data_IF_522116031918
#
_entry.id   IF_522116031918
#
_cell.length_a   1.000
_cell.length_b   1.000
_cell.length_c   1.000
_cell.angle_alpha   90.00
_cell.angle_beta   90.00
_cell.angle_gamma   90.00
#
_symmetry.space_group_name_H-M   'P 1'
#
loop_
_entity.id
_entity.type
_entity.pdbx_description
1 polymer ?
#
# COMPACT_ATOMS: atom_id res chain seq x y z
N UNK A 1 -47.92 -63.99 42.28
CA UNK A 1 -46.96 -62.53 42.84
C UNK A 1 -45.49 -62.27 42.17
N UNK A 2 -45.40 -61.47 40.88
CA UNK A 2 -44.19 -61.59 40.43
C UNK A 2 -44.15 -60.14 40.63
N UNK A 3 -42.66 -59.66 40.96
CA UNK A 3 -41.93 -58.05 40.61
C UNK A 3 -41.22 -58.17 39.88
N UNK A 4 -41.32 -57.80 38.26
CA UNK A 4 -40.21 -57.44 37.42
C UNK A 4 -39.00 -56.48 37.48
N UNK A 5 -37.97 -56.74 38.04
CA UNK A 5 -37.04 -55.93 37.82
C UNK A 5 -37.11 -54.52 36.28
N UNK A 6 -37.29 -53.49 36.10
CA UNK A 6 -36.84 -53.04 35.04
C UNK A 6 -35.73 -52.12 35.02
N UNK A 7 -34.72 -52.36 34.61
CA UNK A 7 -33.11 -52.31 34.63
C UNK A 7 -33.07 -50.93 33.54
N UNK A 8 -32.81 -50.05 33.58
CA UNK A 8 -32.34 -48.39 32.57
C UNK A 8 -31.23 -48.36 32.49
N UNK A 9 -30.74 -48.94 31.52
CA UNK A 9 -29.60 -48.00 30.60
C UNK A 9 -29.57 -47.42 30.15
N UNK A 10 -29.05 -46.66 30.88
CA UNK A 10 -28.39 -45.07 30.41
C UNK A 10 -27.15 -45.07 29.49
N UNK A 11 -27.36 -45.27 28.05
CA UNK A 11 -26.35 -44.86 26.90
C UNK A 11 -25.85 -43.38 27.14
N UNK A 12 -24.44 -43.07 27.89
CA UNK A 12 -23.83 -41.95 27.79
C UNK A 12 -23.36 -41.85 26.17
N UNK A 13 -23.76 -40.69 25.23
CA UNK A 13 -23.38 -40.37 24.08
C UNK A 13 -22.39 -39.06 24.43
N UNK A 14 -20.72 -39.61 24.69
CA UNK A 14 -19.93 -38.83 24.70
C UNK A 14 -19.49 -38.37 23.05
N UNK A 15 -19.89 -37.90 22.80
CA UNK A 15 -19.76 -36.80 21.36
C UNK A 15 -18.40 -36.50 21.58
N UNK A 16 -17.35 -37.18 21.17
CA UNK A 16 -15.85 -37.26 21.04
C UNK A 16 -16.05 -35.71 19.51
N UNK A 17 -16.12 -33.96 20.19
CA UNK A 17 -15.82 -33.22 18.76
C UNK A 17 -14.22 -33.51 18.87
N UNK A 18 -13.77 -34.18 18.28
CA UNK A 18 -12.51 -33.46 17.62
C UNK A 18 -11.64 -32.75 16.58
N UNK A 19 -11.09 -32.12 17.80
CA UNK A 19 -10.92 -30.56 17.15
C UNK A 19 -9.85 -31.08 15.72
N UNK A 20 -10.52 -30.54 14.78
CA UNK A 20 -9.07 -31.31 13.63
C UNK A 20 -8.05 -29.98 13.31
N UNK A 21 -7.84 -29.35 14.51
CA UNK A 21 -6.68 -28.10 14.19
C UNK A 21 -5.05 -28.51 14.38
N UNK A 22 -5.01 -29.78 15.08
CA UNK A 22 -3.45 -29.95 15.27
C UNK A 22 -2.57 -30.77 14.09
N UNK A 23 -3.31 -31.00 13.06
CA UNK A 23 -2.43 -31.58 11.87
C UNK A 23 -2.16 -30.87 10.86
N UNK A 24 -2.08 -29.34 11.11
CA UNK A 24 -2.11 -28.54 9.63
C UNK A 24 -0.79 -27.61 9.87
N UNK A 25 -0.11 -27.99 10.88
CA UNK A 25 1.24 -27.15 11.34
C UNK A 25 2.64 -27.37 10.97
N UNK A 26 3.21 -29.12 10.25
CA UNK A 26 3.92 -29.72 10.17
C UNK A 26 4.48 -29.25 8.79
N UNK A 27 3.79 -28.85 7.47
CA UNK A 27 3.94 -28.64 6.42
C UNK A 27 3.80 -27.55 5.35
N UNK A 28 3.48 -26.47 6.16
CA UNK A 28 3.26 -24.99 5.54
C UNK A 28 4.51 -24.45 4.99
N UNK A 29 4.36 -23.75 3.60
CA UNK A 29 3.85 -24.30 2.90
C UNK A 29 3.93 -25.84 1.51
N UNK A 30 2.97 -26.43 1.79
CA UNK A 30 2.62 -27.66 0.83
C UNK A 30 1.94 -27.59 -0.36
N UNK A 31 1.50 -26.63 -0.56
CA UNK A 31 1.06 -26.38 -2.08
C UNK A 31 1.40 -24.62 -2.95
N UNK A 32 0.81 -24.38 -3.53
CA UNK A 32 1.73 -22.89 -4.18
C UNK A 32 0.76 -22.09 -3.06
N UNK A 33 1.36 -20.82 -2.68
CA UNK A 33 0.69 -19.52 -2.48
C UNK A 33 0.16 -18.65 -3.46
N UNK A 34 -0.24 -17.97 -3.08
CA UNK A 34 -0.75 -17.21 -4.01
C UNK A 34 -0.56 -15.21 -3.31
N UNK A 35 -0.01 -14.37 -4.12
CA UNK A 35 -0.27 -13.15 -3.77
C UNK A 35 -1.21 -12.13 -4.60
N UNK A 36 -2.30 -11.56 -4.24
CA UNK A 36 -2.94 -11.19 -5.14
C UNK A 36 -2.79 -9.37 -5.21
N UNK A 37 -2.42 -8.88 -6.46
CA UNK A 37 -1.91 -7.78 -6.56
C UNK A 37 -3.19 -6.49 -7.27
N UNK A 38 -3.40 -5.73 -6.26
CA UNK A 38 -4.56 -4.69 -6.62
C UNK A 38 -4.48 -3.93 -7.74
N UNK A 39 -2.85 -3.92 -8.86
CA UNK A 39 -2.69 -3.22 -10.06
C UNK A 39 -2.24 -4.19 -11.07
N UNK A 40 -2.30 -3.23 -12.37
CA UNK A 40 -2.00 -4.06 -13.49
C UNK A 40 -0.72 -5.39 -12.96
N UNK A 41 -0.84 -6.11 -14.21
CA UNK A 41 0.49 -7.06 -14.30
C UNK A 41 1.62 -6.00 -14.86
N UNK A 42 3.20 -6.29 -14.64
CA UNK A 42 3.87 -4.54 -14.71
C UNK A 42 4.13 -3.57 -13.93
N UNK A 43 2.90 -3.36 -13.27
CA UNK A 43 3.02 -2.05 -11.83
C UNK A 43 4.33 -1.95 -11.39
N UNK A 44 4.96 -0.91 -10.81
CA UNK A 44 5.58 -1.39 -9.51
C UNK A 44 5.66 -1.96 -8.10
N UNK A 45 3.79 -2.17 -8.07
CA UNK A 45 3.77 -3.03 -7.10
C UNK A 45 3.76 -4.59 -7.87
N UNK A 46 3.42 -5.07 -8.76
CA UNK A 46 4.01 -5.76 -9.36
C UNK A 46 5.41 -6.56 -9.38
N UNK A 47 6.14 -5.51 -9.35
CA UNK A 47 7.53 -5.66 -9.73
C UNK A 47 8.23 -6.17 -8.25
N UNK A 48 7.66 -5.52 -6.98
CA UNK A 48 7.85 -5.53 -5.56
C UNK A 48 7.78 -7.04 -5.51
N UNK A 49 6.21 -7.21 -6.03
CA UNK A 49 5.78 -8.24 -5.41
C UNK A 49 6.52 -9.69 -5.83
N UNK A 50 7.10 -9.83 -6.45
CA UNK A 50 7.81 -10.60 -7.63
C UNK A 50 9.10 -10.74 -6.96
N UNK A 51 9.92 -9.63 -6.62
CA UNK A 51 11.28 -9.60 -6.30
C UNK A 51 11.07 -10.45 -4.76
N UNK A 52 9.74 -9.97 -3.87
CA UNK A 52 9.94 -10.99 -2.68
C UNK A 52 9.59 -12.51 -3.01
N UNK A 53 8.09 -12.48 -3.43
CA UNK A 53 7.70 -14.02 -3.55
C UNK A 53 9.11 -14.86 -4.42
N UNK A 54 10.14 -14.66 -5.23
CA UNK A 54 11.23 -15.49 -5.79
C UNK A 54 11.85 -15.63 -4.35
N UNK A 55 12.29 -14.98 -3.46
CA UNK A 55 13.16 -15.29 -2.77
C UNK A 55 12.83 -16.40 -1.58
N UNK A 56 11.32 -15.51 -0.84
CA UNK A 56 10.16 -16.59 0.01
C UNK A 56 10.12 -17.84 -0.79
N UNK A 57 9.35 -18.16 -2.08
CA UNK A 57 9.45 -18.96 -2.66
C UNK A 57 10.96 -20.28 -2.70
N UNK A 58 12.10 -19.67 -2.80
CA UNK A 58 13.04 -20.10 -2.52
C UNK A 58 13.68 -21.15 -1.65
N UNK A 59 12.98 -19.81 -0.33
CA UNK A 59 13.56 -20.26 0.88
C UNK A 59 12.95 -21.57 1.63
N UNK A 60 11.78 -21.93 1.10
CA UNK A 60 10.25 -22.77 1.22
C UNK A 60 10.70 -23.67 0.22
N UNK A 61 11.28 -24.21 -1.08
CA UNK A 61 11.38 -24.76 -2.14
C UNK A 61 10.01 -25.20 -2.75
N UNK A 62 9.37 -24.18 -2.81
CA UNK A 62 7.69 -24.10 -3.33
C UNK A 62 7.73 -22.81 -4.11
N UNK A 63 6.59 -22.55 -4.04
CA UNK A 63 6.12 -21.81 -5.34
C UNK A 63 5.00 -20.85 -4.66
N UNK A 64 5.50 -19.53 -4.99
CA UNK A 64 4.43 -18.38 -4.48
C UNK A 64 4.19 -17.96 -6.33
N UNK A 65 2.85 -17.69 -6.09
CA UNK A 65 2.41 -17.36 -7.66
C UNK A 65 2.05 -15.59 -6.98
N UNK A 66 2.21 -14.78 -8.47
CA UNK A 66 1.98 -13.57 -8.47
C UNK A 66 0.61 -12.95 -9.38
N UNK A 67 -0.74 -12.62 -8.96
CA UNK A 67 -1.69 -12.52 -9.70
C UNK A 67 -2.34 -11.38 -9.48
N UNK A 68 -3.04 -10.21 -10.95
CA UNK A 68 -3.37 -8.94 -10.43
C UNK A 68 -4.85 -9.19 -10.78
N UNK A 69 -5.11 -8.44 -9.60
CA UNK A 69 -7.04 -8.70 -9.69
C UNK A 69 -7.09 -7.36 -9.32
N UNK A 70 -6.34 -5.71 -10.39
CA UNK A 70 -6.96 -4.70 -10.67
C UNK A 70 -8.40 -4.47 -10.69
N UNK A 71 -9.02 -3.02 -10.04
CA UNK A 71 -10.21 -2.71 -10.10
C UNK A 71 -10.56 -1.92 -9.00
N UNK A 72 -11.88 -0.99 -8.59
CA UNK A 72 -12.45 -0.46 -7.89
C UNK A 72 -11.27 0.49 -6.74
N UNK A 73 -10.08 1.18 -7.50
CA UNK A 73 -9.30 1.37 -6.31
C UNK A 73 -8.51 0.57 -5.71
N UNK A 74 -8.31 -0.95 -5.86
CA UNK A 74 -8.15 -2.45 -5.56
C UNK A 74 -8.67 -3.03 -4.28
N UNK A 75 -10.16 -2.62 -4.43
CA UNK A 75 -11.20 -3.24 -3.04
C UNK A 75 -11.58 -4.44 -4.08
N UNK A 76 -11.38 -4.93 -5.42
CA UNK A 76 -11.62 -6.02 -6.19
C UNK A 76 -10.34 -7.08 -5.46
N UNK A 77 -9.51 -6.61 -5.13
CA UNK A 77 -8.70 -7.40 -4.55
C UNK A 77 -8.50 -7.58 -3.25
N UNK A 78 -8.74 -6.93 -2.94
CA UNK A 78 -9.21 -6.89 -1.39
C UNK A 78 -10.30 -7.55 -0.70
N UNK A 79 -11.54 -7.40 -1.37
CA UNK A 79 -12.67 -8.08 -1.27
C UNK A 79 -12.72 -9.78 -1.53
N UNK A 80 -11.49 -10.03 -2.52
CA UNK A 80 -11.15 -11.45 -2.67
C UNK A 80 -10.21 -12.18 -1.71
N UNK A 81 -9.58 -11.54 -1.21
CA UNK A 81 -8.61 -12.14 0.05
C UNK A 81 -9.71 -12.15 1.37
N UNK A 82 -10.09 -11.01 1.67
CA UNK A 82 -11.02 -10.95 2.62
C UNK A 82 -11.91 -12.03 2.73
N UNK A 83 -12.32 -13.14 1.69
CA UNK A 83 -13.14 -14.07 1.43
C UNK A 83 -12.52 -15.22 1.53
N UNK A 84 -11.29 -15.44 1.36
CA UNK A 84 -10.46 -16.59 1.04
C UNK A 84 -10.11 -16.67 2.28
N UNK A 85 -9.75 -18.19 2.19
CA UNK A 85 -9.59 -19.50 3.28
C UNK A 85 -8.73 -18.66 4.34
N UNK A 86 -8.34 -19.01 5.72
CA UNK A 86 -7.88 -18.57 6.43
C UNK A 86 -6.78 -19.22 6.72
N UNK A 87 -6.27 -19.81 5.62
CA UNK A 87 -5.17 -21.42 5.86
C UNK A 87 -3.52 -20.76 5.41
N UNK A 88 -3.38 -19.15 5.12
CA UNK A 88 -2.60 -18.92 4.70
C UNK A 88 -1.53 -18.78 3.69
N UNK A 89 -2.35 -19.43 2.44
CA UNK A 89 -2.25 -19.81 0.98
C UNK A 89 -2.33 -18.53 0.10
N UNK A 90 -3.32 -17.44 0.25
CA UNK A 90 -3.74 -16.56 -0.40
C UNK A 90 -3.44 -14.94 0.57
N UNK A 91 -2.54 -14.49 -0.15
CA UNK A 91 -2.27 -12.81 0.44
C UNK A 91 -2.41 -12.13 -0.52
N UNK A 92 -2.56 -10.47 0.16
CA UNK A 92 -2.61 -9.63 -0.36
C UNK A 92 -1.65 -8.68 -0.44
N UNK A 93 -1.05 -8.07 -1.30
CA UNK A 93 -0.60 -6.66 -1.23
C UNK A 93 -0.80 -5.94 -1.24
N UNK A 94 -0.74 -5.09 -0.04
CA UNK A 94 -1.25 -3.63 0.09
C UNK A 94 -0.23 -2.67 0.48
N UNK A 95 -0.92 -1.15 0.03
CA UNK A 95 -0.41 0.34 0.09
C UNK A 95 -1.45 1.12 0.52
N UNK A 96 -1.42 2.13 0.61
CA UNK A 96 -2.56 3.45 0.71
C UNK A 96 -3.58 2.56 0.67
N UNK A 97 -4.13 2.27 -0.64
CA UNK A 97 -5.76 2.15 -1.09
C UNK A 97 -6.28 1.68 -0.09
N UNK A 98 -5.46 0.77 0.94
CA UNK A 98 -5.78 -0.54 2.09
C UNK A 98 -6.24 0.27 3.07
N UNK A 99 -5.81 1.42 3.74
CA UNK A 99 -5.75 2.33 4.60
C UNK A 99 -7.11 3.21 3.61
N UNK A 100 -6.80 4.02 3.16
CA UNK A 100 -7.73 5.24 3.05
C UNK A 100 -9.25 4.35 2.43
N UNK A 101 -9.67 3.48 2.15
CA UNK A 101 -10.85 2.65 1.37
C UNK A 101 -11.52 2.69 2.17
N UNK A 102 -12.11 2.79 3.43
CA UNK A 102 -12.93 3.02 4.39
C UNK A 102 -13.46 4.14 4.91
N UNK A 103 -12.76 5.27 4.35
CA UNK A 103 -13.27 6.23 4.40
C UNK A 103 -13.48 7.03 2.92
N UNK A 104 -13.07 6.13 1.97
CA UNK A 104 -13.83 6.61 0.35
C UNK A 104 -15.27 6.29 0.34
N UNK A 105 -15.04 4.95 0.62
CA UNK A 105 -16.35 4.57 0.13
C UNK A 105 -17.77 4.02 1.11
N UNK A 106 -18.99 4.23 0.63
CA UNK A 106 -20.01 4.59 1.67
C UNK A 106 -20.09 2.81 1.75
N UNK A 107 -19.87 2.47 0.75
CA UNK A 107 -20.34 0.59 0.96
C UNK A 107 -19.48 -0.25 0.74
N UNK A 108 -18.03 -0.33 1.58
CA UNK A 108 -16.85 -1.08 1.38
C UNK A 108 -17.66 -2.51 2.06
N UNK A 109 -17.11 -3.72 1.56
CA UNK A 109 -17.20 -4.94 1.38
C UNK A 109 -16.56 -5.65 2.01
N UNK A 110 -15.47 -5.19 2.83
CA UNK A 110 -14.39 -5.75 3.61
C UNK A 110 -13.30 -4.52 4.35
N UNK A 111 -12.88 -4.67 6.00
CA UNK A 111 -11.94 -4.03 6.48
C UNK A 111 -10.90 -4.09 7.13
N UNK A 112 -10.28 -3.21 6.54
CA UNK A 112 -8.77 -3.61 7.15
C UNK A 112 -8.31 -3.97 8.61
N UNK A 113 -9.06 -3.64 9.34
CA UNK A 113 -8.52 -4.40 10.65
C UNK A 113 -9.18 -5.79 11.54
N UNK A 114 -10.45 -6.11 10.51
CA UNK A 114 -11.14 -7.13 11.02
C UNK A 114 -11.19 -8.15 10.29
N UNK A 115 -10.97 -7.83 8.76
CA UNK A 115 -11.02 -9.37 7.60
C UNK A 115 -9.17 -9.56 7.47
N UNK A 116 -8.53 -8.21 8.05
CA UNK A 116 -6.74 -9.14 7.96
C UNK A 116 -5.69 -8.71 8.98
N UNK A 117 -5.05 -9.68 8.85
CA UNK A 117 -3.51 -10.05 9.48
C UNK A 117 -2.44 -9.26 8.97
N UNK A 118 -2.04 -8.10 9.57
CA UNK A 118 -0.85 -7.53 8.63
C UNK A 118 0.36 -9.00 8.94
N UNK A 119 0.69 -8.56 8.30
CA UNK A 119 2.53 -9.77 7.90
C UNK A 119 3.95 -8.98 7.82
N UNK A 120 3.96 -7.96 7.46
CA UNK A 120 5.34 -6.89 7.33
C UNK A 120 5.27 -6.14 6.30
N UNK A 121 5.64 -4.82 6.38
CA UNK A 121 6.02 -3.76 5.34
C UNK A 121 7.83 -4.97 4.55
N UNK A 122 7.10 -4.30 3.30
CA UNK A 122 8.12 -4.82 2.40
C UNK A 122 9.19 -3.50 2.38
N UNK A 123 8.68 -2.42 2.11
CA UNK A 123 9.66 -0.97 1.61
C UNK A 123 8.11 0.29 1.66
N UNK A 124 9.35 1.20 1.74
CA UNK A 124 8.60 3.09 1.29
C UNK A 124 9.30 3.22 -0.13
N UNK A 125 8.26 3.60 -0.91
CA UNK A 125 8.04 4.25 -2.31
C UNK A 125 8.33 5.52 -2.45
N UNK A 126 9.61 6.34 -2.23
CA UNK A 126 9.65 8.22 -2.15
C UNK A 126 8.36 8.87 -3.20
N UNK A 127 8.11 9.58 -3.29
CA UNK A 127 7.14 10.35 -4.17
C UNK A 127 8.26 11.67 -4.34
N UNK A 128 7.98 12.53 -5.36
CA UNK A 128 8.50 13.82 -5.30
C UNK A 128 7.97 14.74 -6.09
N UNK A 129 7.80 15.99 -5.64
CA UNK A 129 6.74 16.83 -5.84
C UNK A 129 7.41 17.45 -6.58
N UNK A 130 6.99 17.44 -8.37
CA UNK A 130 7.46 17.49 -9.55
C UNK A 130 6.40 18.86 -10.24
N UNK A 131 7.41 19.91 -10.83
CA UNK A 131 6.68 20.97 -11.64
C UNK A 131 7.31 21.01 -13.08
N UNK A 132 6.86 21.25 -13.91
CA UNK A 132 7.37 21.35 -15.64
C UNK A 132 8.46 22.92 -15.66
N UNK A 133 9.46 22.55 -15.90
CA UNK A 133 10.24 23.59 -15.89
C UNK A 133 9.85 25.18 -16.37
N UNK A 134 8.88 25.06 -17.06
CA UNK A 134 8.19 26.69 -17.61
C UNK A 134 7.68 27.06 -16.76
N UNK A 135 7.10 26.45 -15.11
CA UNK A 135 6.64 27.52 -14.26
C UNK A 135 7.98 27.72 -13.51
N UNK A 136 7.40 28.85 -13.02
CA UNK A 136 8.57 29.92 -12.39
C UNK A 136 8.64 29.48 -11.10
N UNK A 137 8.93 28.66 -10.73
CA UNK A 137 9.11 27.97 -8.96
C UNK A 137 10.33 27.40 -9.11
N UNK A 138 11.00 27.18 -7.72
CA UNK A 138 12.48 26.49 -7.58
C UNK A 138 12.47 25.41 -6.44
N UNK A 139 11.40 25.99 -5.40
CA UNK A 139 10.87 24.69 -4.45
C UNK A 139 9.62 25.33 -3.37
N UNK A 140 9.01 24.57 -2.71
CA UNK A 140 7.71 24.43 -1.88
C UNK A 140 7.21 25.92 -1.73
N UNK A 141 8.31 26.68 -1.05
CA UNK A 141 7.72 27.93 -0.62
C UNK A 141 7.28 28.85 -1.68
N UNK A 142 7.91 29.00 -3.25
CA UNK A 142 7.66 29.38 -4.71
C UNK A 142 6.72 29.17 -4.89
N UNK A 143 5.98 27.87 -4.83
CA UNK A 143 4.78 27.16 -5.35
C UNK A 143 3.77 27.65 -4.64
N UNK A 144 4.05 27.39 -3.14
CA UNK A 144 2.36 28.18 -2.28
C UNK A 144 2.11 29.43 -2.71
N UNK A 145 3.55 30.19 -2.47
CA UNK A 145 3.44 31.57 -2.90
C UNK A 145 2.78 32.05 -4.10
N UNK A 146 3.01 30.86 -5.22
CA UNK A 146 2.37 31.52 -6.57
C UNK A 146 1.19 31.02 -6.62
N UNK A 147 0.55 30.05 -5.61
CA UNK A 147 -0.43 29.39 -5.62
C UNK A 147 -1.70 30.58 -4.93
N UNK A 148 -1.01 31.14 -3.59
CA UNK A 148 -1.98 32.26 -3.09
C UNK A 148 -1.83 33.30 -4.03
N UNK A 149 -1.34 33.66 -4.62
CA UNK A 149 -1.17 35.02 -5.18
C UNK A 149 -2.35 34.46 -6.93
N UNK A 150 -2.44 33.41 -7.01
CA UNK A 150 -3.59 32.86 -8.21
C UNK A 150 -4.39 31.90 -8.01
N UNK A 151 -5.07 31.98 -6.95
CA UNK A 151 -6.01 30.78 -6.53
C UNK A 151 -6.92 30.51 -7.44
N UNK A 152 -7.08 29.09 -7.37
CA UNK A 152 -7.71 28.46 -8.69
C UNK A 152 -6.96 28.11 -9.90
N UNK A 153 -5.77 28.99 -10.02
CA UNK A 153 -5.15 28.84 -11.48
C UNK A 153 -3.79 27.82 -11.83
N UNK A 154 -3.82 27.09 -10.88
CA UNK A 154 -3.00 26.12 -10.40
C UNK A 154 -3.24 25.10 -10.94
N UNK A 155 -3.37 23.72 -11.15
CA UNK A 155 -3.77 22.54 -11.22
C UNK A 155 -2.52 21.23 -10.58
N UNK A 156 -3.40 20.14 -10.29
CA UNK A 156 -2.27 18.93 -10.28
C UNK A 156 -2.45 17.80 -10.85
N UNK A 157 -2.21 16.91 -11.35
CA UNK A 157 -2.56 15.56 -11.36
C UNK A 157 -2.28 14.61 -10.62
N UNK A 158 -3.14 13.54 -10.50
CA UNK A 158 -3.42 11.98 -9.82
C UNK A 158 -3.67 11.00 -10.44
N UNK A 159 -3.39 9.67 -10.75
CA UNK A 159 -3.41 8.55 -11.45
C UNK A 159 -4.78 8.25 -11.25
N UNK A 160 -5.98 8.68 -10.10
CA UNK A 160 -7.38 8.36 -10.06
C UNK A 160 -7.83 8.55 -8.08
N UNK A 161 -9.04 9.11 -8.16
CA UNK A 161 -9.56 9.54 -7.17
C UNK A 161 -8.62 8.78 -5.86
N UNK A 162 -8.71 8.59 -4.65
CA UNK A 162 -8.04 8.11 -3.57
C UNK A 162 -6.67 7.70 -3.54
N UNK A 163 -6.05 7.72 -4.73
CA UNK A 163 -4.63 7.24 -5.00
C UNK A 163 -4.14 8.14 -4.11
N UNK A 164 -2.42 7.61 -3.89
CA UNK A 164 -1.83 7.99 -2.84
C UNK A 164 -0.90 9.38 -3.44
N UNK A 165 -1.30 9.53 -4.74
CA UNK A 165 -0.99 11.37 -5.43
C UNK A 165 -1.98 11.80 -5.18
N UNK A 166 -3.49 11.79 -5.39
CA UNK A 166 -4.53 12.20 -4.74
C UNK A 166 -4.62 12.96 -3.76
N UNK A 167 -4.65 11.76 -2.45
CA UNK A 167 -4.89 11.85 -1.05
C UNK A 167 -3.48 12.91 -0.35
N UNK A 168 -2.26 12.44 -1.01
CA UNK A 168 -1.25 13.51 -0.60
C UNK A 168 -1.26 14.92 -0.98
N UNK A 169 -1.76 15.07 -2.24
CA UNK A 169 -1.50 16.58 -2.67
C UNK A 169 -2.99 17.16 -1.94
N UNK A 170 -4.34 16.72 -1.84
CA UNK A 170 -5.43 17.32 -0.76
C UNK A 170 -4.22 17.34 0.58
N UNK A 171 -3.89 16.30 1.34
CA UNK A 171 -3.36 16.75 2.64
C UNK A 171 -2.07 18.18 2.10
N UNK A 172 -1.45 18.35 1.68
CA UNK A 172 -0.41 19.43 1.00
C UNK A 172 -1.46 20.61 0.85
N UNK A 173 -2.45 20.70 0.22
CA UNK A 173 -3.50 21.79 0.02
C UNK A 173 -3.68 22.29 1.40
N UNK A 174 -4.63 21.53 1.71
CA UNK A 174 -5.05 21.75 3.14
C UNK A 174 -4.15 22.46 4.46
N UNK A 175 -2.73 21.78 4.35
CA UNK A 175 -1.59 22.34 5.37
C UNK A 175 -1.34 23.50 4.86
N UNK A 176 -1.00 23.89 3.18
CA UNK A 176 -0.71 25.00 3.01
C UNK A 176 -1.34 26.46 2.62
N UNK A 177 -2.78 25.83 3.00
CA UNK A 177 -3.97 27.03 2.45
C UNK A 177 -3.85 27.43 1.66
N UNK A 178 -4.04 26.12 0.19
CA UNK A 178 -3.66 26.82 -0.89
C UNK A 178 -5.06 26.26 -1.88
N UNK A 179 -5.40 27.05 -2.61
CA UNK A 179 -6.95 26.60 -4.04
C UNK A 179 -5.84 26.24 -5.27
N UNK A 180 -5.97 24.69 -5.48
CA UNK A 180 -5.18 24.25 -6.53
C UNK A 180 -6.08 22.90 -7.01
N UNK A 181 -5.91 22.96 -8.42
CA UNK A 181 -7.44 22.04 -9.20
C UNK A 181 -6.77 20.62 -9.24
N UNK A 182 -7.58 19.52 -9.02
CA UNK A 182 -7.14 18.24 -8.97
C UNK A 182 -7.99 17.75 -10.32
N UNK A 183 -6.71 17.32 -11.08
CA UNK A 183 -7.35 16.69 -12.41
C UNK A 183 -7.00 14.83 -12.15
N UNK A 184 -7.73 14.45 -12.65
CA UNK A 184 -7.81 12.45 -12.55
C UNK A 184 -7.23 12.21 -13.90
N UNK A 185 -6.36 11.28 -14.20
CA UNK A 185 -5.84 10.32 -15.16
C UNK A 185 -6.32 8.97 -14.94
N UNK A 186 -6.59 8.04 -16.30
CA UNK A 186 -6.18 6.67 -15.93
C UNK A 186 -5.28 5.82 -15.50
N UNK A 187 -3.78 6.52 -15.17
CA UNK A 187 -2.65 6.47 -14.70
C UNK A 187 -1.54 7.22 -15.27
N UNK A 188 -0.31 7.16 -15.18
CA UNK A 188 1.00 8.16 -15.01
C UNK A 188 0.94 8.26 -16.30
N UNK A 189 0.96 7.21 -17.48
CA UNK A 189 1.67 7.30 -19.03
C UNK A 189 0.67 8.76 -19.46
N UNK A 190 -0.58 8.69 -18.90
CA UNK A 190 -1.08 9.76 -19.90
C UNK A 190 -1.10 11.33 -19.19
N UNK A 191 -0.55 11.38 -17.83
CA UNK A 191 -0.17 12.38 -17.26
C UNK A 191 0.81 13.11 -17.73
N UNK A 192 2.27 12.10 -18.00
CA UNK A 192 3.59 12.60 -18.50
C UNK A 192 3.54 13.82 -19.10
N UNK A 193 3.11 13.62 -20.48
CA UNK A 193 3.02 14.67 -21.63
C UNK A 193 2.17 16.19 -20.97
N UNK A 194 1.52 16.05 -20.58
CA UNK A 194 0.52 17.56 -19.89
C UNK A 194 1.63 17.73 -18.57
N UNK A 195 1.75 17.06 -18.36
CA UNK A 195 3.00 17.97 -16.95
C UNK A 195 4.47 18.69 -17.73
N UNK A 196 4.98 17.72 -18.69
CA UNK A 196 5.94 17.94 -19.53
C UNK A 196 5.92 19.56 -20.16
N UNK A 197 4.56 19.55 -21.28
CA UNK A 197 4.09 20.54 -21.62
C UNK A 197 3.67 21.76 -20.55
N UNK A 198 3.40 21.56 -19.71
CA UNK A 198 3.20 22.69 -19.03
C UNK A 198 1.36 22.58 -18.52
N UNK A 199 0.55 21.78 -19.41
CA UNK A 199 -0.59 21.88 -18.69
C UNK A 199 -1.15 21.28 -17.83
N UNK A 200 -0.52 20.33 -17.15
CA UNK A 200 -0.26 20.25 -15.62
C UNK A 200 0.43 20.87 -14.33
N UNK A 201 -0.13 21.85 -13.88
CA UNK A 201 1.77 22.76 -13.06
C UNK A 201 2.07 21.90 -12.10
N UNK A 202 1.84 20.53 -11.82
CA UNK A 202 1.94 20.05 -10.12
C UNK A 202 1.69 18.48 -10.47
N UNK A 203 2.89 17.63 -9.63
CA UNK A 203 2.25 16.48 -9.48
C UNK A 203 3.12 15.91 -8.46
N UNK A 204 2.62 14.65 -7.61
CA UNK A 204 3.95 13.73 -7.19
C UNK A 204 3.89 12.58 -8.16
N UNK A 205 5.34 12.02 -8.35
CA UNK A 205 6.04 10.80 -8.98
C UNK A 205 6.91 10.26 -7.92
N UNK A 206 6.93 9.13 -8.56
CA UNK A 206 7.88 7.48 -7.72
C UNK A 206 9.08 8.38 -8.58
N UNK A 207 10.06 7.55 -7.74
CA UNK A 207 11.73 7.80 -8.21
C UNK A 207 11.50 7.76 -9.92
N UNK A 208 10.99 6.59 -10.50
CA UNK A 208 12.15 5.88 -11.33
C UNK A 208 10.93 7.41 -12.51
N UNK A 209 10.07 7.35 -12.35
CA UNK A 209 9.08 8.51 -12.96
C UNK A 209 9.34 9.67 -13.11
N UNK A 210 10.49 10.33 -12.08
CA UNK A 210 10.50 11.63 -11.93
C UNK A 210 11.88 11.63 -12.64
N UNK A 211 12.69 10.58 -12.69
CA UNK A 211 14.31 10.45 -12.94
C UNK A 211 14.12 10.45 -14.64
N UNK A 212 13.43 9.79 -15.35
CA UNK A 212 13.13 9.63 -16.96
C UNK A 212 12.89 11.52 -17.22
N UNK A 213 11.76 12.29 -16.23
CA UNK A 213 11.56 13.10 -16.99
C UNK A 213 12.70 14.70 -16.10
N UNK A 214 13.46 14.30 -15.41
CA UNK A 214 14.28 15.12 -15.13
C UNK A 214 15.51 15.13 -16.08
N UNK A 215 15.49 13.94 -16.36
CA UNK A 215 17.01 13.74 -17.56
C UNK A 215 16.64 14.41 -18.80
N UNK A 216 14.88 14.30 -19.24
CA UNK A 216 14.56 15.40 -20.61
C UNK A 216 14.81 16.69 -20.46
N UNK A 217 14.95 17.41 -18.93
CA UNK A 217 14.65 18.67 -18.93
C UNK A 217 13.16 18.97 -18.65
N UNK A 218 12.42 18.03 -18.87
CA UNK A 218 10.28 18.85 -18.85
C UNK A 218 9.98 19.21 -17.61
N UNK A 219 10.67 18.63 -16.65
CA UNK A 219 10.19 18.54 -14.88
C UNK A 219 11.52 19.19 -14.06
N UNK A 220 11.18 19.53 -13.13
CA UNK A 220 11.88 20.21 -11.79
C UNK A 220 10.96 19.32 -10.53
N UNK A 221 12.20 18.74 -10.36
CA UNK A 221 11.57 19.18 -8.45
C UNK A 221 11.76 19.21 -7.65
N UNK A 222 10.97 20.06 -6.92
CA UNK A 222 10.66 21.31 -5.62
C UNK A 222 10.74 20.24 -4.22
N UNK A 223 10.76 18.97 -4.07
CA UNK A 223 10.62 18.83 -2.91
C UNK A 223 10.32 16.88 -2.88
N UNK A 224 10.58 16.67 -1.70
CA UNK A 224 10.71 15.38 -1.66
C UNK A 224 9.68 14.74 -0.49
N UNK A 225 9.05 13.81 -0.64
CA UNK A 225 8.30 13.05 0.10
C UNK A 225 8.59 11.50 0.78
N UNK A 226 9.35 12.07 1.17
CA UNK A 226 10.30 10.17 1.94
C UNK A 226 11.13 11.19 3.89
N UNK A 227 10.73 9.68 4.11
CA UNK A 227 11.38 10.07 5.86
C UNK A 227 12.71 10.56 5.76
N UNK A 228 13.33 10.86 4.68
CA UNK A 228 14.60 12.08 5.04
C UNK A 228 14.82 12.02 3.44
N UNK A 229 16.20 12.67 2.97
CA UNK A 229 16.41 13.28 1.81
C UNK A 229 17.04 11.76 0.85
N UNK A 230 16.08 11.42 0.29
CA UNK A 230 15.79 10.41 -0.90
C UNK A 230 17.13 9.80 -1.43
N UNK A 231 17.58 8.55 -1.93
CA UNK A 231 19.68 8.59 -2.51
C UNK A 231 19.17 8.44 -3.81
N UNK A 232 17.70 8.58 -4.70
CA UNK A 232 17.73 8.74 -5.70
C UNK A 232 18.00 10.51 -5.83
N UNK A 233 17.63 11.39 -5.35
CA UNK A 233 18.01 12.80 -5.51
C UNK A 233 18.44 13.67 -4.03
N UNK A 234 19.81 13.34 -3.74
CA UNK A 234 19.79 13.53 -2.25
C UNK A 234 19.72 15.34 -2.26
N UNK A 235 20.14 16.12 -2.95
CA UNK A 235 19.76 17.14 -3.35
C UNK A 235 18.14 17.70 -3.24
N UNK A 236 17.59 16.85 -3.46
CA UNK A 236 16.53 17.69 -2.82
C UNK A 236 15.84 17.74 -1.52
N UNK A 237 15.68 18.75 -1.02
CA UNK A 237 15.02 19.01 0.16
C UNK A 237 13.55 18.16 0.39
N UNK A 238 13.23 17.20 1.53
CA UNK A 238 11.90 16.63 2.18
C UNK A 238 10.76 18.01 2.28
N UNK A 239 9.46 17.76 1.82
CA UNK A 239 8.62 18.50 2.67
C UNK A 239 8.84 19.31 3.77
N UNK A 240 9.01 18.53 4.78
CA UNK A 240 9.43 17.61 6.19
C UNK A 240 10.50 19.78 6.54
N UNK A 241 11.92 19.52 5.29
CA UNK A 241 12.65 20.70 5.41
C UNK A 241 12.24 21.63 5.09
N UNK A 242 10.72 21.80 4.33
CA UNK A 242 10.69 22.55 3.72
C UNK A 242 9.44 23.35 4.65
N UNK A 243 9.26 22.66 5.62
CA UNK A 243 7.87 23.12 6.90
C UNK A 243 6.44 22.74 6.64
N UNK A 244 6.41 21.47 6.28
CA UNK A 244 5.10 20.54 5.72
C UNK A 244 5.89 19.19 6.04
N UNK A 245 5.84 18.79 7.09
CA UNK A 245 6.57 17.74 7.61
C UNK A 245 5.21 17.10 8.29
N UNK A 246 3.94 17.26 8.06
CA UNK A 246 3.04 16.52 8.45
C UNK A 246 2.14 16.16 7.14
N UNK A 247 2.62 16.85 5.74
CA UNK A 247 2.55 16.39 4.14
C UNK A 247 3.87 15.52 3.89
N UNK A 248 4.21 14.99 4.63
CA UNK A 248 4.83 13.72 4.18
C UNK A 248 4.87 12.56 4.22
N UNK A 249 3.71 12.66 3.85
CA UNK A 249 3.35 10.51 3.71
C UNK A 249 3.75 9.78 2.76
N UNK A 250 5.00 9.06 3.08
CA UNK A 250 6.01 8.48 2.09
C UNK A 250 4.91 6.95 1.97
N UNK A 251 4.79 6.83 0.72
CA UNK A 251 4.13 5.42 0.36
C UNK A 251 4.81 4.29 0.64
N UNK A 252 4.13 3.01 1.44
CA UNK A 252 4.57 2.04 1.62
C UNK A 252 4.02 0.70 0.91
N UNK A 253 4.70 -0.55 0.75
CA UNK A 253 4.46 -1.89 0.78
C UNK A 253 4.33 -2.42 1.65
N UNK A 254 3.03 -3.59 1.43
CA UNK A 254 3.62 -4.62 2.94
C UNK A 254 2.25 -5.71 2.59
N UNK A 255 2.51 -6.96 3.29
CA UNK A 255 1.51 -8.07 2.79
C UNK A 255 0.92 -8.24 4.24
N UNK A 256 -0.15 -8.67 3.81
CA UNK A 256 -1.45 -8.81 4.67
C UNK A 256 -2.04 -10.70 4.27
N UNK A 257 -2.43 -11.13 5.29
CA UNK A 257 -3.40 -12.53 4.96
C UNK A 257 -4.83 -12.45 5.81
N UNK A 258 -5.55 -13.05 5.32
CA UNK A 258 -6.91 -13.18 5.78
C UNK A 258 -6.80 -13.34 7.50
N UNK A 259 -7.99 -12.74 8.03
CA UNK A 259 -8.52 -12.85 8.92
C UNK A 259 -8.47 -14.66 10.04
N UNK A 260 -7.88 -14.88 10.82
CA UNK A 260 -7.99 -16.09 11.38
C UNK A 260 -7.02 -17.09 10.92
N UNK A 261 -6.24 -16.22 10.20
CA UNK A 261 -5.21 -17.27 9.65
C UNK A 261 -4.34 -17.80 10.56
N UNK A 262 -4.16 -19.25 11.02
CA UNK A 262 -3.24 -19.81 12.28
C UNK A 262 -1.62 -19.08 12.76
N UNK A 263 -2.18 -18.58 13.90
CA UNK A 263 -0.96 -17.38 14.49
C UNK A 263 1.21 -18.45 13.72
N UNK A 264 0.71 -19.69 14.31
CA UNK A 264 2.13 -20.56 13.52
C UNK A 264 2.60 -20.04 11.87
N UNK A 265 1.36 -20.34 11.52
CA UNK A 265 1.50 -19.60 9.58
C UNK A 265 1.68 -18.33 9.82
N UNK A 266 0.93 -17.27 10.19
CA UNK A 266 1.23 -16.16 10.41
C UNK A 266 2.88 -15.62 10.60
N UNK A 267 3.17 -16.21 11.62
CA UNK A 267 4.73 -16.21 11.84
C UNK A 267 5.72 -16.95 10.71
N UNK A 268 5.65 -18.06 10.46
CA UNK A 268 6.04 -18.53 9.39
C UNK A 268 6.63 -17.90 8.38
N UNK A 269 4.86 -17.01 7.75
CA UNK A 269 5.01 -15.95 6.43
C UNK A 269 5.90 -14.63 7.15
N UNK A 270 5.67 -14.43 8.39
CA UNK A 270 6.71 -13.59 8.38
C UNK A 270 8.05 -13.28 8.78
N UNK A 271 8.56 -14.25 9.51
CA UNK A 271 10.18 -14.95 9.08
C UNK A 271 10.85 -14.97 7.86
N UNK A 272 10.24 -15.70 6.83
CA UNK A 272 10.35 -15.72 5.83
C UNK A 272 10.13 -13.98 4.67
N UNK A 273 9.36 -13.55 5.52
CA UNK A 273 9.61 -12.50 4.84
C UNK A 273 10.49 -11.27 5.04
N UNK A 274 11.20 -11.41 6.25
CA UNK A 274 11.59 -10.24 6.69
C UNK A 274 13.21 -11.06 6.36
N UNK A 275 13.42 -12.55 6.33
CA UNK A 275 14.59 -12.88 5.54
C UNK A 275 14.74 -12.80 4.21
N UNK A 276 13.77 -12.76 3.44
CA UNK A 276 13.36 -12.14 1.72
C UNK A 276 14.68 -10.94 2.28
N UNK A 277 14.46 -9.85 2.79
CA UNK A 277 14.21 -8.26 2.69
C UNK A 277 15.48 -8.12 3.49
N UNK A 278 15.86 -9.15 4.10
CA UNK A 278 17.58 -9.37 4.66
C UNK A 278 18.78 -9.70 3.53
N UNK A 279 18.13 -10.47 2.28
CA UNK A 279 19.21 -10.53 1.34
C UNK A 279 19.24 -9.11 0.76
N UNK A 280 20.78 -9.43 0.38
CA UNK A 280 21.55 -7.90 -0.34
C UNK A 280 21.07 -7.73 -1.92
N UNK A 281 20.66 -8.63 -2.05
CA UNK A 281 20.10 -9.20 -3.63
C UNK A 281 18.59 -8.38 -4.17
N UNK A 282 18.05 -9.04 -2.57
CA UNK A 282 16.53 -8.61 -2.57
C UNK A 282 16.77 -7.38 -2.51
N UNK A 283 17.17 -6.83 -1.66
CA UNK A 283 17.22 -5.39 -1.16
C UNK A 283 17.86 -4.43 -2.74
N UNK A 284 18.76 -4.36 -3.27
CA UNK A 284 19.30 -4.17 -4.58
C UNK A 284 18.02 -4.00 -5.32
N UNK A 285 17.16 -5.17 -5.96
CA UNK A 285 16.44 -5.02 -6.59
C UNK A 285 14.85 -3.98 -6.46
N UNK A 286 14.94 -3.81 -5.18
CA UNK A 286 13.61 -3.43 -4.28
C UNK A 286 14.27 -1.66 -4.87
N UNK A 287 15.58 -1.75 -4.86
CA UNK A 287 16.14 0.18 -4.56
C UNK A 287 16.22 0.08 -6.31
N UNK A 288 16.75 -1.02 -7.13
CA UNK A 288 16.33 -0.49 -8.54
C UNK A 288 15.09 -0.33 -9.09
N UNK A 289 13.87 -1.02 -8.15
CA UNK A 289 12.83 -0.43 -8.61
C UNK A 289 11.96 1.07 -8.28
N UNK A 290 13.11 1.45 -7.71
CA UNK A 290 11.99 2.39 -6.95
C UNK A 290 11.44 2.20 -5.81
N UNK A 291 12.09 1.56 -4.61
CA UNK A 291 11.26 1.23 -3.36
C UNK A 291 12.52 0.87 -2.56
N UNK A 292 12.58 1.73 -1.69
CA UNK A 292 13.76 1.97 -0.56
C UNK A 292 13.36 1.10 0.66
N UNK A 293 14.03 -0.77 0.81
CA UNK A 293 14.00 -1.34 1.45
C UNK A 293 13.74 -0.92 3.23
N UNK A 294 12.48 -1.18 3.63
CA UNK A 294 12.22 -0.91 4.94
C UNK A 294 11.17 -1.97 5.54
N UNK A 295 12.24 -2.90 5.98
CA UNK A 295 11.53 -4.01 6.52
C UNK A 295 10.53 -3.13 8.19
N UNK A 296 9.32 -3.69 8.68
CA UNK A 296 9.44 -3.70 9.32
C UNK A 296 8.40 -4.58 10.11
N UNK A 297 8.21 -5.72 10.97
CA UNK A 297 7.46 -6.48 11.54
C UNK A 297 6.42 -6.23 11.75
N UNK A 298 5.49 -7.66 11.90
CA UNK A 298 3.89 -7.46 12.25
C UNK A 298 3.24 -6.30 12.84
N UNK A 299 4.09 -6.16 14.31
CA UNK A 299 3.49 -5.16 15.43
C UNK A 299 3.53 -3.88 14.78
N UNK A 300 4.80 -3.36 14.06
CA UNK A 300 5.16 -1.89 13.89
C UNK A 300 4.52 -1.89 12.40
N UNK A 301 4.23 -2.67 11.69
CA UNK A 301 2.72 -2.51 10.03
C UNK A 301 1.84 -2.72 10.48
N UNK A 302 1.47 -3.23 11.76
CA UNK A 302 0.00 -2.83 12.33
C UNK A 302 -0.14 -1.43 12.88
N UNK A 303 0.81 -1.01 13.70
CA UNK A 303 0.86 0.35 14.01
C UNK A 303 0.57 1.54 12.57
N UNK A 304 1.37 1.24 11.65
CA UNK A 304 1.73 1.77 10.21
C UNK A 304 0.11 1.93 10.32
N UNK A 305 -0.46 0.78 9.65
CA UNK A 305 -2.08 0.78 8.52
C UNK A 305 -3.11 1.73 10.08
N UNK A 306 -2.86 1.69 11.20
CA UNK A 306 -4.18 1.88 12.15
C UNK A 306 -3.36 3.37 12.33
N UNK A 307 -2.31 3.73 12.03
CA UNK A 307 -2.31 5.30 12.14
C UNK A 307 -2.51 5.95 10.70
N UNK A 308 -2.33 5.87 9.56
CA UNK A 308 -2.89 5.19 8.20
C UNK A 308 -4.01 5.89 8.06
N UNK A 309 -5.24 5.04 8.58
CA UNK A 309 -6.46 5.01 8.39
C UNK A 309 -7.01 5.97 9.63
N UNK A 310 -6.38 6.37 10.59
CA UNK A 310 -6.94 7.87 10.75
C UNK A 310 -6.39 8.98 10.50
N UNK A 311 -4.86 8.99 9.71
CA UNK A 311 -4.56 10.09 8.79
C UNK A 311 -5.53 10.30 7.44
N UNK A 312 -5.95 8.80 7.01
CA UNK A 312 -6.81 8.94 5.75
C UNK A 312 -7.83 9.88 5.95
N UNK A 313 -8.98 9.03 6.87
CA UNK A 313 -9.82 9.65 7.58
C UNK A 313 -10.44 11.15 7.55
N UNK A 314 -9.67 11.93 8.21
CA UNK A 314 -9.14 13.27 8.27
C UNK A 314 -9.25 13.92 7.14
N UNK A 315 -8.09 13.57 6.06
CA UNK A 315 -7.79 14.10 5.20
C UNK A 315 -9.11 13.91 4.27
N UNK A 316 -9.34 12.67 4.05
CA UNK A 316 -11.19 12.51 2.82
C UNK A 316 -12.28 13.42 3.47
N UNK A 317 -12.26 13.55 4.75
CA UNK A 317 -13.45 14.56 5.32
C UNK A 317 -13.02 15.76 5.36
N UNK A 318 -12.03 16.26 5.26
CA UNK A 318 -11.28 17.70 4.82
C UNK A 318 -11.54 17.88 3.50
N UNK A 319 -11.63 17.75 2.72
CA UNK A 319 -11.10 17.77 1.37
C UNK A 319 -12.53 17.32 0.53
N UNK A 320 -13.54 16.83 1.47
CA UNK A 320 -14.60 16.19 1.14
C UNK A 320 -15.03 15.35 -0.05
N UNK A 321 -13.59 14.15 -0.05
CA UNK A 321 -13.60 13.59 -1.28
C UNK A 321 -14.58 12.28 -0.77
N UNK A 322 -14.92 11.41 -2.06
CA UNK A 322 -15.61 10.40 -2.29
C UNK A 322 -15.63 9.61 -3.58
N UNK A 323 -15.04 8.33 -3.39
CA UNK A 323 -14.90 7.74 -4.56
C UNK A 323 -16.19 6.98 -5.00
N UNK A 324 -17.25 7.09 -4.42
CA UNK A 324 -18.35 6.51 -5.43
C UNK A 324 -18.83 7.05 -6.32
#
# INVERSE_FOLDING_TARGET
>A
MVIGRIGAMAAVWLTLVAAPAALAQDGFPNRPVRIVIPYSAGSVADVFARIVAQNMAAQWNGTILVESKSGANGSIAAEEVARAAPDGYTWLLVTTFFTASPSLYTTLRWDPQRDFIPIGQICRAPNFFVVPTSLPVKNVADYVALARAKPGTLNYSHPGKGSTGHLGFELFKRLAGIDVTGVGYRGYPQMLPDIASGLITSTFLSANQAMAQVQSGSIRIIGAISDGRSKYFPDVPTLAEQGFAEAQVTPWFGIVVTAGTPEPVVNRIGAALQAALAVAEVHDKLDIAGCEPKAAPRAQFADIIKSDIALWAQVVKDAGITAD
#
